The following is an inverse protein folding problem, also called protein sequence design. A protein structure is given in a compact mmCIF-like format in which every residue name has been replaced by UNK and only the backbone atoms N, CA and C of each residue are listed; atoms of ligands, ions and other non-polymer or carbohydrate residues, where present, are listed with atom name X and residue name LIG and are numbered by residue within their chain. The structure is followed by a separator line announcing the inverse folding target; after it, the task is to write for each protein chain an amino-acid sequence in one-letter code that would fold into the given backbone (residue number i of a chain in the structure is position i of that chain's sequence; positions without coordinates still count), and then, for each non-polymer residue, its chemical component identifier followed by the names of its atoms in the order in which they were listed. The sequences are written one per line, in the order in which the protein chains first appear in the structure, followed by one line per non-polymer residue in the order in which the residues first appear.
data_IF_561700585245
#
_entry.id   IF_561700585245
#
_cell.length_a   1.000
_cell.length_b   1.000
_cell.length_c   1.000
_cell.angle_alpha   90.00
_cell.angle_beta   90.00
_cell.angle_gamma   90.00
#
_symmetry.space_group_name_H-M   'P 1'
#
loop_
_entity.id
_entity.type
_entity.pdbx_description
1 polymer ?
#
# COMPACT_ATOMS: atom_id res chain seq x y z
N UNK A 1 20.27 -15.24 -13.80
CA UNK A 1 19.71 -13.67 -14.29
C UNK A 1 19.60 -12.72 -12.23
N UNK A 2 20.21 -11.50 -13.05
CA UNK A 2 20.94 -10.83 -12.00
C UNK A 2 19.13 -9.51 -11.56
N UNK A 3 19.17 -9.07 -10.53
CA UNK A 3 18.06 -8.02 -10.34
C UNK A 3 18.62 -6.41 -9.90
N UNK A 4 18.46 -5.41 -10.40
CA UNK A 4 18.21 -4.09 -9.93
C UNK A 4 16.86 -3.83 -9.51
N UNK A 5 17.06 -2.89 -8.40
CA UNK A 5 15.90 -1.96 -8.35
C UNK A 5 15.28 -0.76 -8.14
N UNK A 6 14.62 0.05 -9.04
CA UNK A 6 15.16 1.63 -9.51
C UNK A 6 13.72 1.78 -8.78
N UNK A 7 14.42 2.86 -7.58
CA UNK A 7 13.26 4.14 -6.85
C UNK A 7 13.86 5.16 -6.29
N UNK A 8 13.98 6.05 -7.11
CA UNK A 8 14.44 7.35 -6.87
C UNK A 8 14.66 7.77 -5.32
N UNK A 9 13.63 7.59 -4.73
CA UNK A 9 13.44 7.87 -3.63
C UNK A 9 13.43 7.17 -2.11
N UNK A 10 14.74 6.34 -2.49
CA UNK A 10 15.14 4.93 -1.89
C UNK A 10 16.36 5.87 -0.95
N UNK A 11 16.35 5.76 0.02
CA UNK A 11 17.25 6.26 1.34
C UNK A 11 18.38 4.97 1.64
N UNK A 12 19.20 4.77 1.51
CA UNK A 12 19.86 3.90 2.34
C UNK A 12 20.84 4.91 3.64
N UNK A 13 20.58 4.31 4.99
CA UNK A 13 21.05 4.65 6.35
C UNK A 13 22.81 4.48 6.07
N UNK A 14 23.23 5.44 7.54
CA UNK A 14 24.89 4.51 7.14
C UNK A 14 25.36 3.37 7.61
N UNK A 15 24.28 2.55 8.05
CA UNK A 15 24.60 1.03 8.49
C UNK A 15 24.27 0.19 7.30
N UNK A 16 23.86 0.78 5.92
CA UNK A 16 23.38 0.15 4.92
C UNK A 16 22.08 -0.06 4.50
N UNK A 17 21.13 0.21 5.45
CA UNK A 17 19.87 -0.34 5.45
C UNK A 17 18.94 0.45 4.36
N UNK A 18 17.73 0.22 3.89
CA UNK A 18 16.85 0.98 3.13
C UNK A 18 16.00 1.67 4.58
N UNK A 19 16.19 2.72 4.55
CA UNK A 19 15.23 3.87 5.48
C UNK A 19 14.18 3.83 5.54
N UNK A 20 13.07 4.55 5.91
CA UNK A 20 11.83 4.78 5.63
C UNK A 20 10.75 4.29 5.97
N UNK A 21 9.72 4.82 6.25
CA UNK A 21 8.30 4.32 6.94
C UNK A 21 7.23 4.26 6.18
N UNK A 22 7.75 4.92 4.73
CA UNK A 22 6.66 4.83 3.38
C UNK A 22 6.62 3.85 2.83
N UNK A 23 5.49 3.42 2.22
CA UNK A 23 5.05 2.57 1.45
C UNK A 23 5.87 1.87 0.29
N UNK A 24 7.03 3.10 -0.07
CA UNK A 24 7.58 2.69 -1.04
C UNK A 24 8.96 2.50 -0.55
N UNK A 25 9.78 2.74 0.80
CA UNK A 25 10.63 2.23 1.18
C UNK A 25 10.62 0.82 1.60
N UNK A 26 9.19 0.36 2.06
CA UNK A 26 8.75 -0.90 2.93
C UNK A 26 8.70 -1.85 1.33
N UNK A 27 8.22 -1.70 0.48
CA UNK A 27 7.90 -2.58 -1.22
C UNK A 27 9.76 -2.79 -1.91
N UNK A 28 10.61 -1.47 -1.53
CA UNK A 28 11.59 -2.02 -1.70
C UNK A 28 12.98 -3.10 -0.62
N UNK A 29 12.34 -2.78 0.74
CA UNK A 29 13.49 -3.91 1.63
C UNK A 29 12.52 -5.25 0.88
N UNK A 30 10.99 -5.29 0.62
CA UNK A 30 10.39 -6.38 0.32
C UNK A 30 11.02 -6.81 -1.29
N UNK A 31 10.73 -5.96 -2.35
CA UNK A 31 11.91 -6.76 -3.24
C UNK A 31 12.89 -7.27 -2.77
N UNK A 32 13.96 -6.81 -2.14
CA UNK A 32 15.16 -6.72 -1.77
C UNK A 32 14.95 -8.52 -1.01
N UNK A 33 14.03 -8.58 -0.45
CA UNK A 33 14.26 -10.07 0.27
C UNK A 33 14.01 -11.37 -0.77
N UNK A 34 12.94 -10.41 -1.38
CA UNK A 34 12.20 -11.78 -2.68
C UNK A 34 13.10 -12.11 -3.92
N UNK A 35 14.50 -11.26 -3.63
CA UNK A 35 15.57 -11.36 -4.63
C UNK A 35 17.15 -11.26 -3.91
N UNK A 36 17.29 -12.15 -3.46
CA UNK A 36 18.72 -12.33 -2.37
C UNK A 36 19.97 -11.65 -3.32
N UNK A 37 20.67 -11.09 -2.94
CA UNK A 37 21.59 -9.98 -3.77
C UNK A 37 21.02 -9.25 -4.41
N UNK A 38 20.31 -8.86 -5.23
CA UNK A 38 19.63 -7.99 -5.84
C UNK A 38 20.22 -6.74 -5.60
N UNK A 39 20.42 -5.65 -6.73
CA UNK A 39 20.79 -4.27 -6.66
C UNK A 39 20.00 -3.27 -6.00
N UNK A 40 20.39 -2.33 -5.32
CA UNK A 40 19.61 -0.94 -5.68
C UNK A 40 20.18 -0.23 -6.14
N UNK A 41 19.53 0.82 -7.36
CA UNK A 41 20.04 1.87 -7.84
C UNK A 41 20.10 2.69 -7.29
N UNK A 42 21.24 3.86 -6.98
CA UNK A 42 21.47 4.98 -6.36
C UNK A 42 22.61 5.22 -7.23
N UNK A 43 22.92 6.58 -6.21
CA UNK A 43 23.86 7.78 -7.04
C UNK A 43 25.28 7.48 -7.16
N UNK A 44 25.99 6.46 -5.61
CA UNK A 44 27.23 6.11 -6.14
C UNK A 44 27.13 4.52 -5.58
N UNK A 45 28.54 3.69 -5.63
CA UNK A 45 28.68 2.08 -5.08
C UNK A 45 28.80 2.00 -3.79
N UNK A 46 28.09 1.61 -3.26
CA UNK A 46 28.24 1.25 -1.78
C UNK A 46 28.01 -0.14 -1.73
N UNK A 47 28.33 -1.23 -0.86
CA UNK A 47 28.32 -2.79 -0.18
C UNK A 47 27.41 -2.07 0.70
N UNK A 48 26.29 -3.19 0.79
CA UNK A 48 25.34 -3.16 2.32
C UNK A 48 24.92 -4.44 2.66
N UNK A 49 24.28 -4.75 3.68
CA UNK A 49 23.83 -5.96 4.48
C UNK A 49 22.96 -6.30 3.26
N UNK A 50 23.33 -7.75 2.47
CA UNK A 50 22.01 -8.47 1.64
C UNK A 50 22.20 -7.21 -0.07
N UNK A 51 22.54 -6.63 -0.15
CA UNK A 51 22.32 -5.79 -1.62
C UNK A 51 23.60 -4.73 -1.63
N UNK A 52 23.90 -4.51 -2.93
CA UNK A 52 24.78 -3.46 -3.11
C UNK A 52 24.11 -2.37 -3.93
N UNK A 53 24.24 -1.21 -3.60
CA UNK A 53 23.97 0.26 -4.20
C UNK A 53 24.89 0.41 -5.34
N UNK A 54 24.06 0.67 -6.51
CA UNK A 54 25.33 0.72 -7.80
C UNK A 54 24.38 2.08 -8.35
N UNK A 55 24.87 2.91 -9.47
CA UNK A 55 24.52 3.57 -10.49
C UNK A 55 24.04 2.75 -11.61
N UNK A 56 23.47 3.36 -12.24
CA UNK A 56 22.71 2.88 -13.20
C UNK A 56 23.33 2.63 -14.31
N UNK A 57 24.47 3.19 -14.66
CA UNK A 57 25.34 3.17 -15.73
C UNK A 57 26.40 2.22 -15.26
N UNK A 58 26.31 1.57 -14.28
CA UNK A 58 27.09 0.53 -13.58
C UNK A 58 26.23 -0.94 -13.93
N UNK A 59 25.00 -0.76 -13.90
CA UNK A 59 23.96 -2.08 -14.56
C UNK A 59 24.88 -2.73 -15.75
N UNK A 60 24.99 -4.48 -15.64
CA UNK A 60 24.87 -4.76 -17.28
C UNK A 60 23.49 -5.52 -17.45
N UNK A 61 22.55 -4.22 -18.24
CA UNK A 61 21.65 -4.66 -18.81
C UNK A 61 21.72 -5.71 -19.72
N UNK A 62 22.28 -6.42 -20.03
CA UNK A 62 22.70 -7.82 -20.82
C UNK A 62 22.08 -8.86 -19.46
N UNK A 63 22.59 -9.28 -18.69
CA UNK A 63 22.14 -10.15 -17.24
C UNK A 63 21.19 -9.40 -16.27
N UNK A 64 20.78 -8.58 -16.37
CA UNK A 64 20.43 -7.89 -15.07
C UNK A 64 18.97 -7.59 -15.68
N UNK A 65 17.96 -7.58 -15.26
CA UNK A 65 16.23 -6.94 -14.98
C UNK A 65 16.53 -5.95 -13.71
N UNK A 66 15.76 -4.36 -14.93
CA UNK A 66 15.66 -4.09 -13.88
C UNK A 66 14.10 -3.35 -13.48
N UNK A 67 13.60 -3.73 -12.23
CA UNK A 67 12.34 -3.66 -11.82
C UNK A 67 12.14 -2.25 -11.82
N UNK A 68 12.10 -1.76 -12.26
CA UNK A 68 11.62 0.11 -11.52
C UNK A 68 10.19 0.39 -11.21
N UNK A 69 10.39 0.97 -9.72
CA UNK A 69 9.09 1.56 -9.15
C UNK A 69 9.03 3.15 -9.83
N UNK A 70 9.58 3.37 -10.35
CA UNK A 70 9.36 5.06 -11.23
C UNK A 70 8.63 4.79 -12.59
N UNK A 71 7.89 4.33 -13.13
CA UNK A 71 7.58 4.09 -14.45
C UNK A 71 7.50 5.15 -14.97
N UNK A 72 7.30 5.95 -14.68
CA UNK A 72 7.56 6.88 -16.11
C UNK A 72 8.50 7.09 -16.35
N UNK A 73 9.76 6.98 -15.97
CA UNK A 73 11.31 6.66 -16.44
C UNK A 73 11.72 5.86 -16.89
N UNK A 74 10.54 4.78 -17.00
CA UNK A 74 11.20 3.55 -17.67
C UNK A 74 12.07 3.44 -19.23
N UNK A 75 11.51 4.03 -19.71
CA UNK A 75 11.93 4.74 -21.08
C UNK A 75 13.56 5.38 -21.03
N UNK A 76 13.51 6.56 -20.09
CA UNK A 76 15.09 6.84 -19.89
C UNK A 76 16.23 5.98 -19.07
N UNK A 77 15.46 4.87 -18.53
CA UNK A 77 16.20 3.98 -17.90
C UNK A 77 16.79 2.74 -18.93
N UNK A 78 15.88 2.25 -19.72
CA UNK A 78 16.07 1.71 -21.28
C UNK A 78 16.78 2.45 -21.70
N UNK A 79 16.76 3.79 -22.39
CA UNK A 79 17.78 4.75 -22.94
C UNK A 79 19.14 4.45 -22.59
N UNK A 80 19.60 4.64 -21.45
CA UNK A 80 20.79 4.93 -20.69
C UNK A 80 21.71 3.11 -20.34
N UNK A 81 20.72 2.11 -20.47
CA UNK A 81 21.30 0.94 -20.81
C UNK A 81 21.36 0.33 -22.33
N UNK A 82 20.46 0.78 -22.66
CA UNK A 82 21.02 0.71 -24.51
C UNK A 82 22.06 1.02 -24.87
N UNK A 83 22.92 2.17 -24.38
CA UNK A 83 23.99 2.87 -24.83
C UNK A 83 25.08 1.38 -24.58
N UNK A 84 24.89 0.53 -23.91
CA UNK A 84 25.75 -0.46 -23.27
C UNK A 84 25.24 -1.64 -23.54
N UNK A 85 24.51 -2.12 -23.98
CA UNK A 85 23.46 -3.41 -24.32
C UNK A 85 22.41 -3.26 -25.24
N UNK A 86 22.10 -4.34 -26.21
CA UNK A 86 21.47 -3.93 -27.74
C UNK A 86 19.86 -4.70 -26.64
N UNK A 87 19.44 -5.03 -26.03
CA UNK A 87 18.36 -5.83 -25.31
C UNK A 87 18.16 -5.20 -23.94
N UNK A 88 18.05 -4.08 -23.47
CA UNK A 88 17.94 -3.89 -21.78
C UNK A 88 16.07 -4.44 -21.78
N UNK A 89 17.09 -5.55 -20.16
CA UNK A 89 15.74 -6.12 -19.19
C UNK A 89 14.83 -5.00 -18.35
N UNK A 90 13.89 -4.54 -18.78
CA UNK A 90 12.73 -3.57 -17.77
C UNK A 90 11.56 -4.32 -17.33
N UNK A 91 11.45 -3.98 -16.30
CA UNK A 91 9.97 -4.28 -15.44
C UNK A 91 9.44 -3.21 -14.44
N UNK A 92 8.13 -2.64 -15.22
CA UNK A 92 7.80 -1.81 -14.48
C UNK A 92 6.88 -2.71 -13.21
N UNK A 93 6.86 -1.67 -12.39
CA UNK A 93 5.83 -2.49 -10.79
C UNK A 93 5.12 -1.06 -10.29
N UNK A 94 4.34 -1.00 -10.92
CA UNK A 94 2.81 0.06 -10.74
C UNK A 94 2.70 -0.34 -9.55
N UNK A 95 2.86 0.71 -8.47
CA UNK A 95 2.36 0.11 -6.66
C UNK A 95 1.55 1.49 -6.16
N UNK A 96 1.35 2.14 -6.87
CA UNK A 96 0.65 3.98 -6.45
C UNK A 96 -0.59 3.79 -7.12
N UNK A 97 -1.21 4.90 -6.82
CA UNK A 97 -2.55 5.55 -7.55
C UNK A 97 -2.38 6.28 -8.33
N UNK A 98 -2.84 5.76 -9.53
CA UNK A 98 -2.55 5.73 -11.16
C UNK A 98 -3.25 7.06 -11.54
N UNK A 99 -4.00 7.70 -10.61
CA UNK A 99 -4.83 8.99 -10.42
C UNK A 99 -3.96 10.20 -10.03
N UNK A 100 -2.78 9.88 -9.16
CA UNK A 100 -1.72 10.94 -8.54
C UNK A 100 -1.32 11.37 -10.10
N UNK A 101 -0.82 11.20 -11.15
CA UNK A 101 -1.03 12.12 -12.71
C UNK A 101 -2.19 12.38 -12.55
N UNK A 102 -2.14 13.81 -13.16
CA UNK A 102 -2.86 14.81 -13.23
C UNK A 102 -2.65 15.30 -14.57
N UNK A 103 -1.90 15.22 -15.11
CA UNK A 103 -0.98 15.77 -16.45
C UNK A 103 -1.37 15.00 -17.65
N UNK A 104 -1.65 15.67 -18.89
CA UNK A 104 -1.13 14.80 -20.16
C UNK A 104 0.38 14.20 -20.37
N UNK A 105 1.28 14.41 -20.10
CA UNK A 105 2.08 14.50 -19.96
C UNK A 105 3.08 13.15 -19.07
N UNK A 106 2.22 13.27 -18.15
CA UNK A 106 2.87 12.28 -17.36
C UNK A 106 1.97 10.59 -17.65
N UNK A 107 0.65 10.96 -17.93
CA UNK A 107 -0.24 9.47 -18.52
C UNK A 107 0.42 9.17 -19.56
N UNK A 108 0.47 10.38 -20.35
CA UNK A 108 1.62 9.84 -21.82
C UNK A 108 3.11 8.77 -21.64
N UNK A 109 3.51 9.45 -20.89
CA UNK A 109 4.75 8.84 -20.48
C UNK A 109 4.31 7.14 -19.51
N UNK A 110 3.42 6.85 -18.73
CA UNK A 110 3.34 5.98 -18.09
C UNK A 110 2.44 5.10 -18.70
N UNK A 111 1.82 5.64 -19.94
CA UNK A 111 1.30 5.02 -21.08
C UNK A 111 2.67 4.32 -22.21
N UNK A 112 3.36 4.77 -22.50
CA UNK A 112 4.01 4.77 -23.14
C UNK A 112 5.19 3.81 -22.22
N UNK A 113 5.40 3.68 -21.22
CA UNK A 113 6.06 2.79 -20.51
C UNK A 113 5.82 1.46 -20.07
N UNK A 114 4.36 1.72 -19.62
CA UNK A 114 3.73 0.26 -19.48
C UNK A 114 3.37 -0.49 -20.93
N UNK A 115 3.34 0.32 -22.18
CA UNK A 115 3.11 -0.43 -23.57
C UNK A 115 4.50 -0.95 -24.04
N UNK A 116 5.29 -0.56 -23.65
CA UNK A 116 7.00 -0.77 -24.14
C UNK A 116 7.60 -2.07 -23.09
N UNK A 117 7.05 -2.10 -22.16
CA UNK A 117 7.67 -2.98 -20.74
C UNK A 117 6.70 -3.97 -20.00
N UNK A 118 7.03 -4.96 -19.74
CA UNK A 118 6.43 -6.14 -19.02
C UNK A 118 6.09 -4.99 -17.52
N UNK A 119 4.84 -4.96 -17.38
CA UNK A 119 3.99 -4.34 -16.00
C UNK A 119 3.37 -5.49 -15.10
N UNK A 120 4.09 -5.01 -13.90
CA UNK A 120 3.52 -5.88 -12.75
C UNK A 120 2.64 -4.86 -11.73
N UNK A 121 1.58 -4.91 -11.55
CA UNK A 121 0.70 -4.32 -10.86
C UNK A 121 0.30 -4.72 -9.61
N UNK A 122 0.37 -4.24 -8.41
CA UNK A 122 0.22 -4.61 -6.91
C UNK A 122 -1.45 -4.55 -6.78
N UNK A 123 -2.46 -4.99 -7.60
CA UNK A 123 -3.55 -5.21 -7.25
C UNK A 123 -4.47 -5.37 -8.74
N UNK A 124 -5.57 -6.04 -8.99
CA UNK A 124 -6.16 -6.13 -9.87
C UNK A 124 -6.98 -4.99 -10.75
N UNK A 125 -7.15 -4.05 -9.95
CA UNK A 125 -7.88 -2.70 -9.93
C UNK A 125 -6.61 -1.89 -10.56
N UNK A 126 -5.63 -1.91 -9.78
CA UNK A 126 -4.06 -1.13 -10.80
C UNK A 126 -3.75 -1.85 -11.96
N UNK A 127 -3.82 -2.88 -11.92
CA UNK A 127 -3.78 -3.51 -13.47
C UNK A 127 -4.97 -3.10 -14.77
N UNK A 128 -5.93 -2.92 -14.10
CA UNK A 128 -6.67 -2.80 -14.84
C UNK A 128 -7.26 -1.16 -15.31
N UNK A 129 -6.85 0.06 -14.72
CA UNK A 129 -6.40 1.12 -14.87
C UNK A 129 -4.84 1.27 -15.90
N UNK A 130 -3.85 0.30 -15.40
CA UNK A 130 -2.94 0.32 -16.19
C UNK A 130 -3.42 -0.02 -17.72
N UNK A 131 -4.45 -0.73 -17.99
CA UNK A 131 -4.96 -1.04 -19.65
C UNK A 131 -5.62 0.25 -19.91
N UNK A 132 -6.42 0.98 -19.27
CA UNK A 132 -7.21 1.93 -19.62
C UNK A 132 -6.68 3.04 -20.16
N UNK A 133 -5.24 3.37 -19.31
CA UNK A 133 -4.63 4.35 -19.53
C UNK A 133 -3.80 3.76 -21.08
N UNK A 134 -3.24 2.59 -20.95
CA UNK A 134 -2.23 2.11 -22.30
C UNK A 134 -3.39 2.10 -23.31
N UNK A 135 -4.58 1.30 -23.03
CA UNK A 135 -5.61 1.66 -24.38
C UNK A 135 -5.85 3.50 -24.67
N UNK A 136 -6.40 3.95 -23.93
CA UNK A 136 -6.14 5.46 -24.29
C UNK A 136 -5.41 6.13 -24.70
N UNK A 137 -3.77 6.13 -24.13
CA UNK A 137 -2.84 7.00 -24.29
C UNK A 137 -1.35 6.53 -25.36
N UNK A 138 -2.26 5.40 -26.34
CA UNK A 138 -1.20 5.23 -26.97
C UNK A 138 -1.86 4.65 -28.17
N UNK A 139 -1.24 4.21 -29.19
CA UNK A 139 -1.38 3.58 -30.29
C UNK A 139 -2.10 1.78 -30.28
N UNK A 140 -3.11 1.40 -31.04
CA UNK A 140 -3.81 0.40 -30.79
C UNK A 140 -2.87 -0.71 -31.33
N UNK A 141 -1.68 -1.12 -31.98
CA UNK A 141 -0.52 -1.71 -32.29
C UNK A 141 0.21 -2.20 -31.05
N UNK A 142 0.28 -0.91 -30.54
CA UNK A 142 1.46 -0.74 -28.68
C UNK A 142 0.76 -1.10 -27.52
N UNK A 143 -0.99 -0.75 -27.36
CA UNK A 143 -1.65 -1.56 -26.97
C UNK A 143 -1.99 -2.85 -26.45
N UNK A 144 -1.81 -3.68 -27.90
CA UNK A 144 -2.56 -5.10 -27.95
C UNK A 144 -0.74 -5.54 -27.29
N UNK A 145 0.12 -5.20 -27.75
CA UNK A 145 1.49 -5.79 -27.25
C UNK A 145 1.80 -6.04 -25.40
N UNK A 146 1.41 -5.19 -25.11
CA UNK A 146 1.44 -4.62 -23.66
C UNK A 146 1.33 -5.72 -22.88
N UNK A 147 2.28 -5.84 -21.81
CA UNK A 147 2.04 -7.34 -20.62
C UNK A 147 1.66 -6.94 -19.81
N UNK A 148 0.09 -6.76 -18.91
CA UNK A 148 0.11 -6.33 -17.21
C UNK A 148 -0.21 -8.33 -16.41
N UNK A 149 0.81 -7.78 -16.12
CA UNK A 149 0.08 -8.89 -14.89
C UNK A 149 0.05 -8.42 -13.43
N UNK A 150 -0.87 -8.63 -12.44
CA UNK A 150 -0.96 -8.43 -11.32
C UNK A 150 -0.99 -9.42 -10.37
N UNK A 151 -1.04 -9.18 -8.94
CA UNK A 151 -1.52 -9.65 -7.28
C UNK A 151 -1.63 -9.33 -6.56
N UNK A 152 -2.57 -9.01 -5.43
CA UNK A 152 -2.80 -8.12 -4.39
C UNK A 152 -1.47 -8.32 -3.68
N UNK A 153 -1.03 -6.74 -3.37
CA UNK A 153 -0.12 -6.71 -2.16
C UNK A 153 -0.68 -7.27 -1.10
N UNK A 154 0.27 -7.97 -0.45
CA UNK A 154 -0.62 -8.85 0.58
C UNK A 154 0.47 -8.05 2.03
N UNK A 155 -0.05 -8.65 3.25
CA UNK A 155 0.85 -8.04 4.39
C UNK A 155 1.16 -9.64 5.04
N UNK A 156 2.48 -9.27 5.90
CA UNK A 156 3.27 -9.90 6.57
C UNK A 156 2.35 -10.62 7.56
N UNK A 157 1.63 -12.11 7.37
CA UNK A 157 0.43 -12.70 8.18
C UNK A 157 1.22 -13.33 9.98
N UNK A 158 2.76 -13.30 9.67
CA UNK A 158 3.39 -13.62 11.05
C UNK A 158 3.68 -12.68 11.70
N UNK A 159 3.26 -11.53 11.48
CA UNK A 159 2.94 -10.15 12.51
C UNK A 159 1.92 -10.71 13.19
N UNK A 160 0.84 -10.95 12.90
CA UNK A 160 -0.24 -11.02 13.30
C UNK A 160 -0.08 -11.11 14.68
N UNK A 161 -0.99 -10.50 16.03
CA UNK A 161 -0.79 -10.57 17.28
C UNK A 161 -2.41 -11.34 17.62
N UNK A 162 -2.42 -12.47 18.64
CA UNK A 162 -3.65 -12.00 18.86
C UNK A 162 -4.59 -11.08 19.51
N UNK A 163 -5.93 -11.44 19.42
CA UNK A 163 -6.64 -9.94 19.86
C UNK A 163 -6.73 -9.94 21.70
N UNK A 164 -7.02 -8.68 21.63
CA UNK A 164 -6.66 -7.80 23.24
C UNK A 164 -7.78 -7.42 23.28
N UNK A 165 -8.57 -7.51 23.80
CA UNK A 165 -10.14 -6.36 23.44
C UNK A 165 -9.69 -5.26 25.28
N UNK A 166 -9.73 -4.08 24.56
CA UNK A 166 -9.71 -3.21 25.72
C UNK A 166 -11.02 -3.53 26.70
N UNK A 167 -10.86 -2.54 27.89
CA UNK A 167 -11.74 -2.13 28.42
C UNK A 167 -12.83 -1.52 27.71
N UNK A 168 -12.43 -0.14 27.21
CA UNK A 168 -12.98 1.12 26.31
C UNK A 168 -12.43 0.68 25.22
N UNK A 169 -13.00 0.57 24.15
CA UNK A 169 -13.13 0.75 22.88
C UNK A 169 -12.18 1.62 22.17
N UNK A 170 -11.19 0.87 21.08
CA UNK A 170 -10.05 1.93 20.51
C UNK A 170 -10.57 2.11 18.71
N UNK A 171 -10.57 3.18 18.45
CA UNK A 171 -11.30 3.63 17.41
C UNK A 171 -9.58 4.09 16.66
N UNK A 172 -9.34 3.31 15.57
CA UNK A 172 -8.22 4.10 14.80
C UNK A 172 -8.37 4.73 13.92
N UNK A 173 -7.41 5.81 13.65
CA UNK A 173 -7.52 6.80 12.37
C UNK A 173 -6.28 5.85 11.64
N UNK A 174 -6.78 5.34 10.56
CA UNK A 174 -6.19 4.26 9.70
C UNK A 174 -5.42 4.88 8.66
N UNK A 175 -4.50 5.82 8.63
CA UNK A 175 -3.32 7.10 8.19
C UNK A 175 -2.67 7.18 8.94
N UNK A 176 -1.59 7.33 7.94
CA UNK A 176 0.14 8.03 8.75
C UNK A 176 -0.10 9.78 8.52
N UNK A 177 -0.56 10.00 7.70
CA UNK A 177 -1.23 11.34 7.02
C UNK A 177 -2.18 12.22 7.31
N UNK A 178 -2.69 13.02 7.66
CA UNK A 178 -3.90 14.36 7.29
C UNK A 178 -3.63 15.00 6.51
N UNK A 179 -3.42 14.31 5.53
CA UNK A 179 -3.63 15.40 4.01
C UNK A 179 -5.13 14.85 3.42
N UNK A 180 -5.36 15.59 2.44
CA UNK A 180 -6.77 16.04 2.36
C UNK A 180 -7.50 14.86 1.68
N UNK A 181 -6.75 14.08 0.88
CA UNK A 181 -6.99 13.00 0.63
C UNK A 181 -7.65 11.75 1.26
N UNK A 182 -6.93 11.69 2.24
CA UNK A 182 -7.58 10.97 3.87
C UNK A 182 -8.47 11.79 4.90
N UNK A 183 -9.19 12.53 4.00
CA UNK A 183 -10.18 13.26 4.32
C UNK A 183 -10.22 13.33 6.25
N UNK A 184 -8.96 13.93 6.43
CA UNK A 184 -9.32 13.78 8.11
C UNK A 184 -9.77 14.54 9.13
N UNK A 185 -10.81 15.82 8.30
CA UNK A 185 -11.77 16.40 8.99
C UNK A 185 -13.18 15.54 9.24
N UNK A 186 -13.47 14.46 8.13
CA UNK A 186 -14.70 13.84 8.23
C UNK A 186 -14.37 12.84 9.23
N UNK A 187 -13.29 12.41 9.53
CA UNK A 187 -12.97 11.42 10.81
C UNK A 187 -12.82 11.94 12.48
N UNK A 188 -12.47 13.30 12.32
CA UNK A 188 -12.61 14.07 13.82
C UNK A 188 -13.55 14.36 13.86
N UNK A 189 -14.80 14.45 12.91
CA UNK A 189 -15.91 14.97 13.14
C UNK A 189 -16.80 13.70 13.90
N UNK A 190 -16.84 13.09 13.02
CA UNK A 190 -17.32 11.77 13.59
C UNK A 190 -17.00 11.17 14.78
N UNK A 191 -15.62 11.10 14.82
CA UNK A 191 -15.22 10.48 16.39
C UNK A 191 -15.02 11.30 17.51
N UNK A 192 -15.69 12.79 17.40
CA UNK A 192 -16.24 14.16 18.42
C UNK A 192 -17.35 13.85 18.67
N UNK A 193 -18.29 13.76 17.21
CA UNK A 193 -19.64 13.45 18.05
C UNK A 193 -20.16 12.08 18.99
N UNK A 194 -19.50 10.88 18.25
CA UNK A 194 -19.55 9.91 18.63
C UNK A 194 -19.16 9.85 20.50
N UNK A 195 -17.20 10.75 20.89
CA UNK A 195 -17.14 10.52 21.84
C UNK A 195 -17.91 11.38 22.87
N UNK A 196 -18.90 12.08 22.27
CA UNK A 196 -19.75 12.84 23.40
C UNK A 196 -21.27 11.91 23.95
N UNK A 197 -21.54 10.38 23.28
CA UNK A 197 -22.14 9.72 23.88
C UNK A 197 -21.54 8.09 24.72
N UNK A 198 -20.32 8.14 23.78
CA UNK A 198 -20.27 6.73 23.94
C UNK A 198 -18.37 6.30 24.22
N UNK A 199 -18.08 6.04 25.28
CA UNK A 199 -17.17 5.62 25.96
C UNK A 199 -15.91 5.16 24.66
N UNK A 200 -14.81 5.71 24.17
CA UNK A 200 -14.21 5.59 23.25
C UNK A 200 -13.09 6.02 23.54
N UNK A 201 -11.55 5.69 23.16
CA UNK A 201 -10.44 5.79 22.79
C UNK A 201 -10.35 6.27 21.46
N UNK A 202 -9.59 7.00 20.59
CA UNK A 202 -8.90 7.53 19.67
C UNK A 202 -7.58 7.46 19.07
N UNK A 203 -7.08 6.58 18.53
CA UNK A 203 -5.60 6.59 18.51
C UNK A 203 -5.19 6.75 16.81
N UNK A 204 -4.16 8.01 16.53
CA UNK A 204 -3.52 8.43 15.84
C UNK A 204 -2.11 8.02 15.59
N UNK A 205 -1.83 7.21 14.77
CA UNK A 205 -0.17 7.18 14.87
C UNK A 205 0.00 8.03 12.81
N UNK A 206 1.05 9.55 13.67
CA UNK A 206 1.29 10.08 12.27
C UNK A 206 2.64 10.02 11.62
N UNK A 207 2.83 10.20 11.17
CA UNK A 207 4.10 10.32 10.26
C UNK A 207 4.87 12.00 11.00
N UNK A 208 6.26 11.97 11.30
CA UNK A 208 6.69 13.05 12.62
C UNK A 208 5.81 14.55 11.78
N UNK A 209 6.06 14.68 10.42
CA UNK A 209 5.99 16.03 9.86
C UNK A 209 4.34 16.33 10.01
N UNK A 210 3.41 15.57 10.45
CA UNK A 210 1.98 16.05 10.46
C UNK A 210 1.99 15.72 12.01
N UNK A 211 2.04 15.56 13.18
CA UNK A 211 2.62 15.81 14.45
C UNK A 211 1.96 16.96 15.12
N UNK A 212 3.37 18.11 14.37
CA UNK A 212 2.41 19.38 14.61
C UNK A 212 1.68 20.03 13.73
N UNK A 213 0.79 19.42 13.09
CA UNK A 213 -0.24 20.23 12.28
C UNK A 213 -1.14 20.85 13.23
N UNK A 214 -1.92 21.44 13.00
CA UNK A 214 -3.05 22.38 13.70
C UNK A 214 -4.36 21.04 13.73
N UNK A 215 -4.49 19.69 13.18
CA UNK A 215 -5.48 18.70 13.07
C UNK A 215 -4.97 17.90 14.09
N UNK A 216 -3.23 17.51 14.16
CA UNK A 216 -3.28 16.83 15.08
C UNK A 216 -3.14 17.29 16.69
N UNK A 217 -2.69 18.62 16.47
CA UNK A 217 -3.02 19.42 17.77
C UNK A 217 -4.20 19.75 18.56
N UNK A 218 -5.19 19.89 17.86
CA UNK A 218 -6.67 19.89 17.77
C UNK A 218 -6.90 18.20 18.76
N UNK A 219 -6.85 17.09 17.58
CA UNK A 219 -7.03 15.69 18.27
C UNK A 219 -6.58 15.67 19.94
N UNK A 220 -5.35 16.48 19.67
CA UNK A 220 -4.62 15.56 20.82
C UNK A 220 -4.52 16.23 22.64
N UNK A 221 -5.79 17.77 22.32
CA UNK A 221 -6.24 17.97 23.26
C UNK A 221 -7.30 17.17 23.88
N UNK A 222 -7.99 16.47 23.61
CA UNK A 222 -9.32 15.73 23.83
C UNK A 222 -8.28 14.44 25.38
N UNK A 223 -9.06 14.46 25.87
CA UNK A 223 -8.79 13.15 27.21
C UNK A 223 -8.79 11.68 26.68
N UNK A 224 -9.84 11.52 25.50
CA UNK A 224 -10.03 10.53 24.84
C UNK A 224 -9.15 10.03 23.78
N UNK A 225 -8.54 11.17 23.21
CA UNK A 225 -7.82 10.82 22.13
C UNK A 225 -6.38 10.36 22.09
N UNK A 226 -5.30 9.28 21.61
CA UNK A 226 -4.12 9.75 21.55
C UNK A 226 -3.61 10.02 20.16
N UNK A 227 -2.71 10.66 20.33
CA UNK A 227 -1.86 11.20 18.89
C UNK A 227 -0.27 11.12 19.28
N UNK A 228 -0.17 10.32 18.45
CA UNK A 228 1.80 10.18 18.46
C UNK A 228 2.62 9.91 17.42
N UNK A 229 4.02 9.45 17.46
CA UNK A 229 5.03 9.03 16.26
C UNK A 229 3.93 7.70 15.88
N UNK A 230 4.59 7.84 14.62
CA UNK A 230 4.33 6.19 14.13
C UNK A 230 5.66 4.99 15.06
N UNK A 231 4.94 3.60 15.59
CA UNK A 231 6.03 3.29 16.38
C UNK A 231 7.20 2.71 15.47
N UNK A 232 8.30 3.21 16.22
CA UNK A 232 9.75 2.67 16.02
C UNK A 232 9.76 0.96 15.34
N UNK A 233 8.44 -0.09 16.02
CA UNK A 233 9.06 -1.48 15.78
C UNK A 233 7.48 -2.15 15.42
N UNK A 234 7.87 -2.68 13.88
CA UNK A 234 6.87 -3.51 13.89
C UNK A 234 5.73 -4.65 14.63
N UNK A 235 6.63 -4.60 15.93
CA UNK A 235 5.52 -5.05 16.77
C UNK A 235 5.30 -4.85 17.90
N UNK A 236 5.61 -3.44 18.14
CA UNK A 236 4.58 -2.33 18.54
C UNK A 236 3.08 -1.94 18.03
N UNK A 237 3.54 -1.72 16.53
CA UNK A 237 2.52 -1.94 15.81
C UNK A 237 1.48 -2.90 15.60
N UNK A 238 1.42 -4.35 15.69
CA UNK A 238 0.59 -4.93 15.47
C UNK A 238 0.35 -5.11 16.96
N UNK A 239 0.93 -5.19 18.62
CA UNK A 239 0.35 -5.30 19.35
C UNK A 239 -0.72 -3.90 19.87
N UNK A 240 -0.40 -2.36 18.88
CA UNK A 240 -2.02 -1.56 19.14
C UNK A 240 -2.95 -1.97 18.12
N UNK A 241 -2.83 -2.38 16.93
CA UNK A 241 -3.71 -3.37 15.85
C UNK A 241 -4.75 -4.83 16.77
N UNK A 242 -3.66 -5.30 17.81
CA UNK A 242 -4.92 -6.33 18.29
C UNK A 242 -5.56 -5.74 19.29
N UNK A 243 -4.93 -4.76 19.76
CA UNK A 243 -6.19 -3.59 20.90
C UNK A 243 -7.49 -3.19 19.85
N UNK A 244 -7.21 -3.06 18.69
CA UNK A 244 -8.07 -1.87 17.68
C UNK A 244 -9.04 -2.36 17.35
N UNK A 245 -10.53 -1.79 18.04
CA UNK A 245 -11.76 -2.01 18.53
C UNK A 245 -12.62 -1.74 16.92
N UNK A 246 -12.14 -1.05 16.39
CA UNK A 246 -12.76 -0.57 15.00
C UNK A 246 -11.75 0.62 14.71
N UNK A 247 -12.13 1.19 12.88
CA UNK A 247 -11.71 2.08 12.68
C UNK A 247 -12.34 2.20 11.45
N UNK A 248 -12.46 3.91 11.21
CA UNK A 248 -13.05 4.63 10.08
C UNK A 248 -12.31 5.31 8.70
N UNK A 249 -12.16 4.53 7.87
CA UNK A 249 -11.89 4.54 6.12
C UNK A 249 -12.53 5.95 5.93
N UNK A 250 -11.94 7.17 5.69
CA UNK A 250 -12.40 8.45 5.30
C UNK A 250 -11.85 9.20 3.58
N UNK A 251 -10.52 8.27 3.02
CA UNK A 251 -9.68 8.23 2.27
C UNK A 251 -10.90 8.72 0.63
N UNK A 252 -10.53 9.65 0.08
CA UNK A 252 -11.31 9.66 -1.04
C UNK A 252 -10.81 8.37 -2.03
N UNK A 253 -9.51 8.10 -2.13
CA UNK A 253 -8.31 7.59 -2.92
C UNK A 253 -7.80 6.42 -2.37
N UNK A 254 -6.99 5.18 -2.85
CA UNK A 254 -6.45 4.37 -2.08
C UNK A 254 -5.92 4.03 -3.57
N UNK A 255 -4.43 3.21 -3.65
CA UNK A 255 -3.68 2.20 -4.30
C UNK A 255 -4.23 0.81 -4.02
N UNK A 256 -3.78 0.69 -2.78
CA UNK A 256 -4.30 -0.22 -2.07
C UNK A 256 -4.78 -0.38 -0.40
N UNK A 257 -4.44 0.10 0.18
CA UNK A 257 -4.79 0.28 1.68
C UNK A 257 -4.44 -0.73 2.59
N UNK A 258 -3.00 -0.72 2.54
CA UNK A 258 -2.19 -1.49 3.38
C UNK A 258 -3.02 -1.34 4.81
N UNK A 259 -2.56 -0.23 5.83
CA UNK A 259 -3.14 -0.33 6.74
C UNK A 259 -4.28 -0.44 7.25
N UNK A 260 -5.15 -0.44 6.05
CA UNK A 260 -6.68 -0.97 6.52
C UNK A 260 -6.82 -2.91 6.41
N UNK A 261 -6.12 -3.38 5.34
CA UNK A 261 -6.15 -4.96 5.53
C UNK A 261 -5.24 -5.35 6.68
N UNK A 262 -4.53 -4.67 7.28
CA UNK A 262 -3.57 -5.00 8.25
C UNK A 262 -4.27 -4.76 9.65
N UNK A 263 -5.23 -3.91 9.90
CA UNK A 263 -5.99 -3.69 11.08
C UNK A 263 -6.97 -4.65 10.75
N UNK A 264 -7.92 -4.80 9.86
CA UNK A 264 -8.96 -5.82 9.70
C UNK A 264 -8.26 -7.42 10.49
N UNK A 265 -7.36 -7.59 9.66
CA UNK A 265 -6.87 -9.35 9.56
C UNK A 265 -6.40 -9.49 11.28
N UNK A 266 -6.02 -8.11 12.08
CA UNK A 266 -5.96 -7.96 13.51
C UNK A 266 -7.50 -7.97 13.98
N UNK A 267 -8.35 -8.37 13.07
CA UNK A 267 -9.51 -8.49 14.03
C UNK A 267 -10.14 -7.00 14.04
N UNK A 268 -9.91 -6.03 13.97
CA UNK A 268 -10.87 -4.63 14.01
C UNK A 268 -12.14 -4.64 13.03
N UNK A 269 -12.74 -3.82 13.19
CA UNK A 269 -13.98 -3.79 12.69
C UNK A 269 -14.25 -2.34 11.13
N UNK A 270 -13.44 -2.48 10.17
CA UNK A 270 -13.00 -1.67 9.66
C UNK A 270 -14.67 -0.75 9.04
N UNK A 271 -14.86 0.60 9.04
CA UNK A 271 -16.15 1.53 8.35
C UNK A 271 -15.76 1.80 7.59
N UNK A 272 -15.93 1.87 5.89
CA UNK A 272 -15.44 2.71 4.97
C UNK A 272 -16.31 3.11 4.17
N UNK A 273 -16.16 4.22 3.05
CA UNK A 273 -16.64 4.79 2.34
C UNK A 273 -17.22 3.88 0.61
N UNK A 274 -18.04 4.57 0.29
CA UNK A 274 -18.63 3.88 -0.74
C UNK A 274 -17.69 3.95 -1.64
N UNK A 275 -16.63 3.60 -2.42
CA UNK A 275 -15.88 3.90 -3.03
C UNK A 275 -15.32 2.66 -3.96
N UNK A 276 -14.85 2.96 -5.02
CA UNK A 276 -14.02 1.38 -5.91
C UNK A 276 -12.99 0.38 -5.38
N UNK A 277 -12.20 1.70 -4.60
CA UNK A 277 -10.65 0.71 -3.90
C UNK A 277 -11.26 0.21 -2.59
N UNK A 278 -12.42 0.28 -2.34
CA UNK A 278 -12.69 -0.02 -1.20
C UNK A 278 -13.33 -1.48 -1.34
N UNK A 279 -14.50 -1.67 -2.63
CA UNK A 279 -14.74 -2.72 -3.46
C UNK A 279 -13.83 -4.04 -4.00
N UNK A 280 -12.21 -3.40 -4.39
CA UNK A 280 -11.67 -4.04 -4.64
C UNK A 280 -10.69 -4.58 -3.77
N UNK A 281 -10.74 -4.58 -2.09
CA UNK A 281 -9.79 -5.28 -1.37
C UNK A 281 -10.82 -5.76 0.04
N UNK A 282 -12.50 -5.99 -0.28
CA UNK A 282 -13.43 -6.10 0.36
C UNK A 282 -14.43 -7.40 0.01
N UNK A 283 -15.31 -8.22 0.57
CA UNK A 283 -15.72 -8.77 0.08
C UNK A 283 -17.10 -8.20 -0.45
N UNK A 284 -18.14 -8.74 -1.59
CA UNK A 284 -18.97 -7.56 -2.13
C UNK A 284 -20.07 -7.51 -1.17
N UNK A 285 -20.43 -8.33 -0.56
CA UNK A 285 -21.32 -8.24 0.19
C UNK A 285 -21.24 -7.26 2.12
N UNK A 286 -20.15 -6.87 1.68
CA UNK A 286 -19.30 -5.91 3.41
C UNK A 286 -20.42 -5.57 3.86
N UNK A 287 -20.39 -5.51 5.11
CA UNK A 287 -21.81 -4.36 5.60
C UNK A 287 -21.85 -3.36 5.81
N UNK A 288 -20.61 -2.66 5.87
CA UNK A 288 -19.75 -1.69 6.73
C UNK A 288 -19.66 -0.72 5.83
N UNK A 289 -20.36 -0.17 5.19
CA UNK A 289 -20.07 0.92 3.89
C UNK A 289 -20.92 1.66 3.72
N UNK A 290 -20.62 2.86 3.76
CA UNK A 290 -21.23 4.61 4.20
C UNK A 290 -21.14 5.03 2.94
N UNK A 291 -22.10 6.28 2.85
CA UNK A 291 -22.38 7.06 1.61
C UNK A 291 -22.39 8.83 1.84
N UNK A 292 -23.28 8.80 3.82
CA UNK A 292 -23.04 9.61 4.25
C UNK A 292 -22.01 9.94 5.80
N UNK A 293 -21.73 11.09 5.85
CA UNK A 293 -20.88 10.64 7.63
C UNK A 293 -21.95 10.55 8.54
N UNK A 294 -23.36 10.90 8.35
CA UNK A 294 -24.62 9.86 9.31
C UNK A 294 -24.39 8.66 9.51
N UNK A 295 -24.36 8.00 8.15
CA UNK A 295 -23.86 6.61 8.46
C UNK A 295 -22.88 5.76 8.86
N UNK A 296 -21.69 6.91 8.48
CA UNK A 296 -20.19 6.54 8.92
C UNK A 296 -20.35 6.68 10.51
N UNK A 297 -20.97 7.73 11.25
CA UNK A 297 -20.81 7.42 12.69
C UNK A 297 -21.61 6.65 13.29
N UNK A 298 -23.05 6.09 12.41
CA UNK A 298 -24.38 5.10 13.02
C UNK A 298 -23.57 3.92 13.27
N UNK A 299 -22.69 3.68 12.11
CA UNK A 299 -21.80 2.16 11.71
C UNK A 299 -20.59 1.89 12.85
N UNK A 300 -20.07 3.19 12.70
CA UNK A 300 -18.77 3.02 13.74
C UNK A 300 -19.17 3.20 15.44
N UNK A 301 -20.68 4.02 15.78
CA UNK A 301 -21.25 3.30 17.05
C UNK A 301 -21.34 2.10 17.30
N UNK A 302 -22.18 0.95 16.23
CA UNK A 302 -22.51 0.17 15.95
C UNK A 302 -21.28 -0.88 16.41
N UNK A 303 -20.43 -0.83 15.50
CA UNK A 303 -19.14 -0.85 15.62
C UNK A 303 -18.23 -1.10 16.79
N UNK A 304 -18.42 -0.03 17.67
CA UNK A 304 -17.85 -0.31 18.79
C UNK A 304 -18.42 -0.76 20.32
N UNK A 305 -20.36 -0.36 19.79
CA UNK A 305 -21.02 -0.83 21.06
C UNK A 305 -21.13 -2.42 20.84
N UNK A 306 -21.38 -2.83 19.83
CA UNK A 306 -21.93 -4.15 19.13
C UNK A 306 -20.74 -5.22 18.82
N UNK A 307 -19.41 -4.95 18.84
CA UNK A 307 -17.98 -5.59 18.13
C UNK A 307 -18.28 -7.27 17.66
N UNK A 308 -18.86 -7.69 18.55
CA UNK A 308 -19.10 -9.14 18.44
C UNK A 308 -20.30 -9.77 17.29
N UNK A 309 -21.18 -8.78 17.44
CA UNK A 309 -22.05 -8.84 16.17
C UNK A 309 -21.43 -8.22 15.29
N UNK A 310 -21.05 -7.39 14.64
CA UNK A 310 -20.57 -6.92 13.56
C UNK A 310 -19.64 -7.72 12.92
N UNK A 311 -18.80 -8.74 13.72
CA UNK A 311 -17.65 -9.39 13.70
C UNK A 311 -18.25 -10.77 12.90
N UNK A 312 -19.78 -10.59 13.43
CA UNK A 312 -20.54 -12.38 13.10
C UNK A 312 -21.03 -11.83 11.49
N UNK A 313 -21.55 -10.63 11.33
CA UNK A 313 -21.84 -9.88 10.05
C UNK A 313 -20.79 -9.80 8.68
N UNK A 314 -19.65 -9.86 9.35
CA UNK A 314 -17.88 -9.96 8.67
C UNK A 314 -18.48 -11.43 8.23
N UNK A 315 -18.13 -12.49 9.25
CA UNK A 315 -17.76 -13.74 8.75
C UNK A 315 -19.22 -13.86 7.52
N UNK A 316 -20.54 -13.79 7.95
CA UNK A 316 -21.40 -14.06 6.80
C UNK A 316 -21.37 -12.97 5.67
N UNK A 317 -20.41 -12.09 5.90
CA UNK A 317 -20.34 -11.84 4.18
C UNK A 317 -18.91 -12.00 3.68
N UNK A 318 -18.61 -13.22 4.00
CA UNK A 318 -17.08 -13.61 3.68
C UNK A 318 -17.51 -15.46 3.82
N UNK A 319 -18.68 -15.58 3.47
CA UNK A 319 -18.91 -17.12 3.33
C UNK A 319 -18.65 -18.04 4.33
N UNK A 320 -18.43 -17.23 5.78
CA UNK A 320 -17.73 -18.09 7.17
C UNK A 320 -17.08 -17.88 8.00
N UNK A 321 -15.57 -17.70 7.50
CA UNK A 321 -15.18 -16.74 8.13
C UNK A 321 -14.32 -15.80 7.17
N UNK A 322 -14.38 -14.53 7.76
CA UNK A 322 -13.64 -13.03 7.59
C UNK A 322 -12.51 -13.13 7.38
N UNK A 323 -11.73 -13.88 8.56
CA UNK A 323 -10.46 -13.78 8.95
C UNK A 323 -10.04 -14.60 7.77
N UNK A 324 -10.51 -16.00 7.39
CA UNK A 324 -9.39 -16.65 6.51
C UNK A 324 -9.31 -16.22 4.88
N UNK A 325 -10.85 -15.39 4.77
CA UNK A 325 -11.02 -14.79 3.41
C UNK A 325 -10.22 -13.91 3.27
N UNK A 326 -9.78 -12.79 4.35
CA UNK A 326 -8.76 -11.76 4.36
C UNK A 326 -7.31 -12.38 4.09
N UNK A 327 -6.90 -13.93 4.85
CA UNK A 327 -5.46 -14.10 4.51
C UNK A 327 -5.24 -14.78 3.15
N UNK A 328 -6.61 -15.49 2.60
CA UNK A 328 -5.93 -16.27 1.00
C UNK A 328 -6.12 -14.83 0.50
N UNK A 329 -6.70 -14.23 0.26
CA UNK A 329 -6.11 -12.60 -0.65
C UNK A 329 -5.43 -11.60 -0.45
N UNK A 330 -4.69 -11.72 1.15
CA UNK A 330 -3.45 -10.59 1.26
C UNK A 330 -2.22 -11.02 2.00
N UNK A 331 -2.32 -12.02 1.53
CA UNK A 331 -0.94 -13.11 1.92
C UNK A 331 0.31 -13.00 1.17
N UNK A 332 1.54 -12.03 1.82
CA UNK A 332 2.29 -11.21 1.00
C UNK A 332 3.19 -12.76 0.62
N UNK A 333 3.65 -14.04 0.86
CA UNK A 333 3.78 -15.06 0.28
C UNK A 333 3.57 -15.08 -1.32
N UNK A 334 2.09 -14.89 -1.30
CA UNK A 334 1.48 -14.77 -2.94
C UNK A 334 1.99 -13.78 -3.73
N UNK A 335 2.31 -12.73 -3.22
CA UNK A 335 2.63 -11.34 -3.85
C UNK A 335 3.98 -11.68 -4.11
N UNK A 336 5.19 -12.15 -3.04
CA UNK A 336 6.62 -12.89 -3.50
C UNK A 336 6.47 -14.18 -4.44
N UNK A 337 5.43 -15.03 -4.36
CA UNK A 337 5.94 -15.86 -5.32
C UNK A 337 5.72 -15.38 -6.90
N UNK A 338 4.10 -14.42 -6.96
CA UNK A 338 3.82 -14.25 -8.02
C UNK A 338 4.81 -13.28 -9.07
N UNK A 339 5.08 -12.60 -8.41
CA UNK A 339 6.74 -11.33 -8.69
C UNK A 339 7.44 -11.91 -9.26
N UNK A 340 8.44 -12.97 -8.31
CA UNK A 340 9.05 -13.99 -8.52
C UNK A 340 8.76 -15.00 -10.06
N UNK A 341 7.72 -15.62 -9.77
CA UNK A 341 7.30 -15.92 -11.33
C UNK A 341 7.45 -15.38 -12.47
N UNK A 342 6.71 -13.99 -12.34
CA UNK A 342 6.48 -13.55 -13.49
C UNK A 342 8.26 -12.94 -13.64
N UNK A 343 8.53 -12.57 -13.44
CA UNK A 343 10.31 -11.99 -13.69
C UNK A 343 11.03 -13.14 -14.38
N UNK A 344 10.66 -14.67 -14.12
CA UNK A 344 11.14 -15.79 -14.40
C UNK A 344 10.12 -16.00 -15.95
N UNK A 345 9.24 -15.96 -16.17
CA UNK A 345 8.10 -15.56 -17.41
C UNK A 345 9.16 -14.90 -18.44
N UNK A 346 9.13 -13.67 -17.61
CA UNK A 346 9.08 -12.40 -18.88
C UNK A 346 10.71 -12.48 -19.55
N UNK A 347 11.92 -12.91 -18.58
CA UNK A 347 12.98 -12.82 -18.73
C UNK A 347 13.79 -13.93 -18.41
N UNK A 348 13.69 -14.77 -18.55
CA UNK A 348 14.35 -16.10 -18.06
C UNK A 348 14.70 -17.21 -18.96
N UNK A 349 14.55 -16.65 -20.02
CA UNK A 349 15.28 -17.27 -21.40
C UNK A 349 16.60 -17.39 -21.74
#
# INVERSE_FOLDING_TARGET
MKIAIQYGAARVDADGHVGGHDAGATLVRRLLRVFPGAQLIGPAKRQCEGFDVVPLEAVDGATTVVITMDVIDSVNIWRTLKARCDEPKIMNFVWWNTSLYSNPVEHAALALSCALFPTFANSERTASEVREIVSSWTVPPLAEKARVAWVNLGIRLEHVRPRNEPPVPVVLYPAIYLSDRKQPQLFLDVVERLAKRTPIKVEARLHESHLISERAMWLSRHHWAWVGPLTASRDDYWQALARTTAFLATATEESYGLEYIEALVAGAVGVFPERPWVRAILPAAYPFIYRTPAQAEEMLDRAVTHTAACRRELDLAADGDFAQWLRARHDDDQFEKAIADRVTEWFGS
#
